data_IF_184821518508
#
_entry.id   IF_184821518508
#
_cell.length_a   1.000
_cell.length_b   1.000
_cell.length_c   1.000
_cell.angle_alpha   90.00
_cell.angle_beta   90.00
_cell.angle_gamma   90.00
#
_symmetry.space_group_name_H-M   'P 1'
#
loop_
_entity.id
_entity.type
_entity.pdbx_description
1 polymer ?
#
# COMPACT_ATOMS: atom_id res chain seq x y z
N UNK A 1 30.74 9.65 8.83
CA UNK A 1 30.77 9.63 7.48
C UNK A 1 29.14 10.98 6.69
N UNK A 2 29.85 11.87 6.12
CA UNK A 2 29.07 12.92 5.69
C UNK A 2 28.62 12.36 4.69
N UNK A 3 26.97 12.30 4.02
CA UNK A 3 26.53 12.28 3.07
C UNK A 3 25.98 12.94 2.35
N UNK A 4 25.31 13.27 0.74
CA UNK A 4 24.45 14.53 0.11
C UNK A 4 22.95 13.72 0.24
N UNK A 5 22.35 14.99 0.47
CA UNK A 5 20.86 14.51 0.44
C UNK A 5 20.41 15.89 -0.38
N UNK A 6 19.14 15.23 -1.10
CA UNK A 6 18.55 16.29 -1.64
C UNK A 6 17.12 16.16 -0.82
N UNK A 7 16.69 17.63 -0.73
CA UNK A 7 16.03 17.56 0.34
C UNK A 7 14.67 18.57 -0.74
N UNK A 8 13.46 18.00 -1.02
CA UNK A 8 11.94 18.73 -1.52
C UNK A 8 11.22 19.08 -0.50
N UNK A 9 10.70 20.59 -1.27
CA UNK A 9 9.66 21.32 -0.34
C UNK A 9 8.35 21.08 -1.10
N UNK A 10 7.30 20.58 -0.58
CA UNK A 10 6.11 21.15 -1.65
C UNK A 10 5.34 21.62 -0.47
N UNK A 11 5.06 22.41 -1.19
CA UNK A 11 3.34 22.98 -0.67
C UNK A 11 2.45 22.51 -0.67
N UNK A 12 1.70 21.51 0.45
CA UNK A 12 0.13 20.85 0.40
C UNK A 12 -0.83 22.09 0.93
N UNK A 13 -2.04 22.27 0.45
CA UNK A 13 -3.13 23.30 0.89
C UNK A 13 -2.74 24.01 1.89
N UNK A 14 -2.06 23.72 2.99
CA UNK A 14 -2.07 25.29 3.61
C UNK A 14 -0.48 24.82 4.52
N UNK A 15 -0.02 23.68 4.21
CA UNK A 15 1.70 23.14 4.79
C UNK A 15 2.33 22.91 3.92
N UNK A 16 4.07 23.21 4.51
CA UNK A 16 5.05 22.80 3.91
C UNK A 16 5.35 21.38 4.06
N UNK A 17 5.80 20.54 3.12
CA UNK A 17 6.64 19.34 3.57
C UNK A 17 7.50 19.08 3.24
N UNK A 18 8.59 18.46 3.80
CA UNK A 18 9.69 18.19 3.12
C UNK A 18 10.16 16.87 3.07
N UNK A 19 9.91 16.40 1.98
CA UNK A 19 10.94 15.19 1.42
C UNK A 19 12.08 15.24 1.24
N UNK A 20 12.93 14.14 1.87
CA UNK A 20 14.17 13.87 1.70
C UNK A 20 14.46 12.59 0.39
N UNK A 21 16.07 12.36 0.03
CA UNK A 21 16.13 11.59 -0.32
C UNK A 21 17.87 11.04 -1.00
N UNK A 22 18.27 10.21 -0.48
CA UNK A 22 20.05 10.10 -0.50
C UNK A 22 20.39 9.52 -2.15
N UNK A 23 19.23 9.33 -3.01
CA UNK A 23 19.50 9.52 -4.09
C UNK A 23 19.16 11.00 -5.25
N UNK A 24 20.26 11.63 -5.71
CA UNK A 24 20.21 12.57 -6.01
C UNK A 24 20.00 12.67 -7.33
N UNK A 25 19.64 11.63 -8.08
CA UNK A 25 19.38 11.55 -9.48
C UNK A 25 18.31 11.23 -10.20
N UNK A 26 17.13 11.47 -9.20
CA UNK A 26 15.83 11.03 -9.20
C UNK A 26 15.14 12.62 -9.71
N UNK A 27 14.22 13.07 -10.37
CA UNK A 27 13.55 13.91 -10.36
C UNK A 27 12.39 14.12 -9.66
N UNK A 28 12.55 15.54 -9.24
CA UNK A 28 11.53 16.15 -8.07
C UNK A 28 10.14 14.78 -8.64
N UNK A 29 9.28 14.94 -9.65
CA UNK A 29 8.18 14.25 -10.21
C UNK A 29 8.25 12.69 -9.22
N UNK A 30 9.65 11.66 -9.31
CA UNK A 30 9.64 11.04 -9.04
C UNK A 30 9.90 10.57 -8.04
N UNK A 31 10.42 11.63 -6.83
CA UNK A 31 10.47 11.58 -5.46
C UNK A 31 8.74 11.76 -4.89
N UNK A 32 8.50 12.44 -5.49
CA UNK A 32 6.64 12.94 -4.71
C UNK A 32 6.15 11.65 -5.40
N UNK A 33 6.29 10.52 -6.29
CA UNK A 33 5.45 9.54 -6.67
C UNK A 33 5.68 8.41 -5.67
N UNK A 34 7.29 8.17 -5.28
CA UNK A 34 7.68 7.01 -4.37
C UNK A 34 6.84 7.12 -3.29
N UNK A 35 6.95 8.50 -2.81
CA UNK A 35 6.23 8.93 -1.08
C UNK A 35 5.06 8.56 -1.03
N UNK A 36 4.40 9.04 -2.43
CA UNK A 36 2.81 8.64 -2.54
C UNK A 36 2.86 7.86 -2.07
N UNK A 37 3.79 6.41 -3.61
CA UNK A 37 3.54 4.82 -3.40
C UNK A 37 3.69 4.64 -1.87
N UNK A 38 3.85 5.31 -0.52
CA UNK A 38 4.24 5.07 0.57
C UNK A 38 3.26 4.27 1.74
N UNK A 39 1.94 5.58 1.06
CA UNK A 39 0.44 5.24 1.81
C UNK A 39 0.35 3.67 2.01
N UNK A 40 0.51 3.06 0.58
CA UNK A 40 -0.45 1.71 0.20
C UNK A 40 -0.09 0.80 0.60
N UNK A 41 0.63 0.47 1.50
CA UNK A 41 1.74 -0.27 2.50
C UNK A 41 0.79 -0.06 3.77
N UNK A 42 0.32 0.96 4.14
CA UNK A 42 -0.73 1.06 5.37
C UNK A 42 -2.25 0.76 4.92
N UNK A 43 -2.63 0.78 3.64
CA UNK A 43 -3.91 0.52 3.08
C UNK A 43 -3.65 -1.40 3.17
N UNK A 44 -2.70 -1.38 2.31
CA UNK A 44 -2.27 -3.09 2.38
C UNK A 44 -2.52 -3.89 3.70
N UNK A 45 -1.87 -3.36 4.94
CA UNK A 45 -2.12 -3.74 6.37
C UNK A 45 -3.52 -3.53 7.27
N UNK A 46 -4.57 -2.31 6.28
CA UNK A 46 -5.50 -2.44 6.67
C UNK A 46 -6.46 -3.44 6.03
N UNK A 47 -6.09 -3.75 4.94
CA UNK A 47 -6.85 -4.86 4.44
C UNK A 47 -6.76 -6.40 5.08
N UNK A 48 -5.54 -6.36 5.23
CA UNK A 48 -4.68 -8.01 5.68
C UNK A 48 -5.55 -8.38 6.77
N UNK A 49 -6.05 -6.81 7.86
CA UNK A 49 -6.24 -7.02 9.49
C UNK A 49 -7.71 -7.25 9.19
N UNK A 50 -8.44 -6.05 8.33
CA UNK A 50 -9.92 -6.56 8.18
C UNK A 50 -10.87 -6.79 7.61
N UNK A 51 -10.39 -7.72 6.45
CA UNK A 51 -10.91 -8.62 4.96
C UNK A 51 -10.22 -9.46 4.88
N UNK A 52 -9.12 -9.97 5.04
CA UNK A 52 -7.68 -11.37 5.19
C UNK A 52 -7.78 -11.67 6.58
N UNK A 53 -8.69 -11.08 7.38
CA UNK A 53 -8.40 -11.61 9.07
C UNK A 53 -7.15 -11.87 9.67
N UNK A 54 -5.84 -11.59 9.38
CA UNK A 54 -4.75 -11.84 10.03
C UNK A 54 -5.08 -11.63 11.74
N UNK A 55 -5.98 -10.28 12.09
CA UNK A 55 -5.61 -10.49 13.30
C UNK A 55 -6.85 -11.47 14.41
N UNK A 56 -7.71 -12.20 13.35
CA UNK A 56 -8.75 -13.13 13.61
C UNK A 56 -8.20 -14.05 14.09
N UNK A 57 -6.69 -15.06 13.98
CA UNK A 57 -6.39 -15.95 14.63
C UNK A 57 -6.54 -16.59 16.15
N UNK A 58 -7.40 -17.22 16.52
CA UNK A 58 -7.32 -17.69 17.67
C UNK A 58 -6.37 -18.98 17.94
N UNK A 59 -5.14 -19.51 17.45
CA UNK A 59 -4.24 -20.34 18.15
C UNK A 59 -3.44 -19.93 18.90
N UNK A 60 -3.17 -20.85 19.46
CA UNK A 60 -2.56 -20.94 20.79
C UNK A 60 -1.21 -21.11 20.65
N UNK A 61 -0.72 -21.93 19.87
CA UNK A 61 0.79 -21.99 19.46
C UNK A 61 1.22 -20.91 18.66
N UNK A 62 2.43 -19.88 19.16
CA UNK A 62 3.44 -19.09 18.46
C UNK A 62 3.58 -19.65 17.32
N UNK A 63 4.11 -20.90 16.80
CA UNK A 63 4.13 -20.99 15.15
C UNK A 63 2.96 -21.01 14.54
N UNK A 64 1.54 -21.83 15.28
CA UNK A 64 0.80 -21.60 14.34
C UNK A 64 0.04 -20.30 14.02
N UNK A 65 0.36 -19.22 15.24
CA UNK A 65 -0.01 -17.94 14.54
C UNK A 65 1.05 -17.01 14.12
N UNK A 66 2.21 -17.42 13.66
CA UNK A 66 3.21 -17.30 12.71
C UNK A 66 2.55 -17.82 11.40
N UNK A 67 2.81 -18.63 10.97
CA UNK A 67 2.19 -19.15 9.86
C UNK A 67 1.10 -19.00 9.17
N UNK A 68 -0.02 -18.66 10.41
CA UNK A 68 -1.19 -17.93 9.57
C UNK A 68 -0.77 -16.43 9.26
N UNK A 69 -0.53 -16.11 9.82
CA UNK A 69 0.11 -14.58 9.14
C UNK A 69 0.77 -14.32 7.91
N UNK A 70 1.60 -15.62 7.86
CA UNK A 70 2.29 -15.36 6.33
C UNK A 70 1.54 -16.06 5.31
N UNK A 71 0.56 -16.89 5.88
CA UNK A 71 -0.93 -17.45 4.56
C UNK A 71 -1.49 -16.29 4.57
N UNK A 72 -2.20 -15.45 5.40
CA UNK A 72 -3.08 -14.26 5.17
C UNK A 72 -1.83 -12.94 4.14
N UNK A 73 -0.84 -13.00 4.50
CA UNK A 73 0.35 -12.03 4.10
C UNK A 73 0.38 -12.73 2.23
N UNK A 74 0.94 -14.13 2.05
CA UNK A 74 0.36 -14.45 0.87
C UNK A 74 -0.88 -14.58 -0.21
N UNK A 75 -1.44 -14.93 0.71
CA UNK A 75 -3.11 -14.56 0.45
C UNK A 75 -3.26 -13.56 -0.63
N UNK A 76 -3.12 -12.39 0.33
CA UNK A 76 -3.27 -10.76 -0.29
C UNK A 76 -2.07 -10.31 -1.19
N UNK A 77 -0.85 -10.88 -1.20
CA UNK A 77 0.22 -10.71 -2.43
C UNK A 77 -0.58 -11.41 -3.21
N UNK A 78 -1.09 -12.78 -3.16
CA UNK A 78 -1.65 -13.22 -4.99
C UNK A 78 -2.51 -12.92 -5.47
N UNK A 79 -3.91 -12.24 -4.29
CA UNK A 79 -5.04 -11.30 -4.31
C UNK A 79 -4.37 -9.76 -5.39
N UNK A 80 -3.42 -9.27 -4.88
CA UNK A 80 -3.38 -7.99 -5.52
C UNK A 80 -2.52 -8.21 -6.49
N UNK A 81 -1.59 -9.40 -7.21
CA UNK A 81 -0.67 -9.76 -8.31
C UNK A 81 -1.93 -10.31 -9.28
N UNK A 82 -3.18 -10.49 -8.81
CA UNK A 82 -4.03 -10.97 -9.69
C UNK A 82 -4.86 -10.20 -10.11
N UNK A 83 -5.25 -9.05 -9.06
CA UNK A 83 -5.93 -7.61 -8.77
C UNK A 83 -5.20 -6.85 -10.79
N UNK A 84 -4.09 -6.90 -10.11
CA UNK A 84 -3.40 -6.33 -11.27
C UNK A 84 -3.27 -6.71 -12.68
N UNK A 85 -3.27 -8.08 -12.79
CA UNK A 85 -3.43 -8.73 -14.11
C UNK A 85 -5.17 -8.82 -14.93
N UNK A 86 -5.87 -8.20 -13.89
CA UNK A 86 -7.35 -7.93 -14.55
C UNK A 86 -7.22 -6.96 -14.99
N UNK A 87 -7.78 -6.89 -16.48
CA UNK A 87 -8.12 -5.90 -17.47
C UNK A 87 -9.04 -5.05 -16.57
N UNK A 88 -8.54 -3.66 -16.29
CA UNK A 88 -8.81 -1.91 -16.01
C UNK A 88 -10.49 -2.26 -16.34
N UNK A 89 -11.36 -1.93 -15.32
CA UNK A 89 -12.78 -2.64 -14.98
C UNK A 89 -13.57 -3.95 -15.72
N UNK A 90 -13.15 -4.90 -14.89
CA UNK A 90 -13.93 -5.97 -14.93
C UNK A 90 -15.48 -5.62 -14.75
N UNK A 91 -16.65 -5.71 -15.49
CA UNK A 91 -17.81 -5.62 -15.80
C UNK A 91 -18.69 -5.57 -14.15
N UNK A 92 -18.80 -4.69 -13.32
CA UNK A 92 -19.36 -5.20 -11.83
C UNK A 92 -20.57 -6.18 -12.52
N UNK A 93 -20.26 -7.24 -11.78
CA UNK A 93 -20.89 -8.34 -11.06
C UNK A 93 -22.83 -8.19 -11.07
N UNK A 94 -22.49 -6.99 -9.97
CA UNK A 94 -23.96 -6.32 -9.14
C UNK A 94 -23.78 -4.98 -9.86
N UNK A 95 -24.40 -4.40 -11.35
CA UNK A 95 -25.09 -3.19 -11.05
C UNK A 95 -26.02 -2.61 -10.24
N UNK A 96 -25.55 -2.00 -8.94
CA UNK A 96 -26.52 -1.37 -8.55
C UNK A 96 -27.37 -0.05 -8.95
N UNK A 97 -28.49 -0.25 -9.40
CA UNK A 97 -29.18 1.12 -10.01
C UNK A 97 -29.38 2.25 -9.07
N UNK A 98 -28.75 3.15 -9.70
CA UNK A 98 -28.90 4.66 -9.28
C UNK A 98 -27.98 5.23 -8.16
N UNK A 99 -26.44 4.59 -8.85
CA UNK A 99 -25.31 5.85 -7.94
C UNK A 99 -24.67 5.71 -9.14
N UNK A 100 -24.55 6.67 -9.85
CA UNK A 100 -23.46 7.37 -10.75
C UNK A 100 -22.01 7.04 -10.47
N UNK A 101 -21.39 6.51 -11.29
CA UNK A 101 -19.45 6.21 -11.27
C UNK A 101 -18.56 7.19 -11.00
#
# INVERSE_FOLDING_TARGET
MKRPVQVVWVFRRTQWIALFTTDLNLSITQIIEYYGARWKIESGFKELKQDIGSQKSQCRNAQAVTNHLNFCMMATTLTWIYADRLKTNPERRHKVKGRTS
#
